data_IF_856559068197
#
_entry.id   IF_856559068197
#
_cell.length_a   1.000
_cell.length_b   1.000
_cell.length_c   1.000
_cell.angle_alpha   90.00
_cell.angle_beta   90.00
_cell.angle_gamma   90.00
#
_symmetry.space_group_name_H-M   'P 1'
#
loop_
_entity.id
_entity.type
_entity.pdbx_description
1 polymer ?
#
# COMPACT_ATOMS: atom_id res chain seq x y z
N UNK A 1 -6.73 -3.17 -9.58
CA UNK A 1 -6.03 -3.64 -8.61
C UNK A 1 -4.80 -4.80 -9.37
N UNK A 2 -4.33 -4.74 -10.72
CA UNK A 2 -3.76 -5.16 -11.68
C UNK A 2 -2.17 -3.96 -11.28
N UNK A 3 -2.63 -2.95 -12.24
CA UNK A 3 -1.55 -2.14 -11.59
C UNK A 3 -0.85 -1.47 -10.22
N UNK A 4 -1.71 -1.61 -9.58
CA UNK A 4 -0.77 -1.64 -8.13
C UNK A 4 -0.08 -2.21 -7.60
N UNK A 5 -0.64 -4.18 -8.05
CA UNK A 5 0.69 -5.08 -7.92
C UNK A 5 1.63 -5.17 -8.57
N UNK A 6 1.77 -4.33 -9.99
CA UNK A 6 3.13 -4.12 -10.59
C UNK A 6 3.52 -3.16 -9.42
N UNK A 7 3.13 -2.03 -9.19
CA UNK A 7 3.58 -0.65 -9.21
C UNK A 7 4.74 -1.36 -7.31
N UNK A 8 3.61 -2.22 -6.74
CA UNK A 8 4.13 -2.64 -5.02
C UNK A 8 5.02 -3.99 -5.72
N UNK A 9 5.27 -4.28 -6.56
CA UNK A 9 6.34 -4.97 -6.94
C UNK A 9 7.80 -3.93 -7.30
N UNK A 10 7.20 -3.41 -8.56
CA UNK A 10 8.60 -2.26 -8.72
C UNK A 10 8.99 -1.48 -7.48
N UNK A 11 8.05 -1.22 -6.53
CA UNK A 11 8.60 -0.96 -5.15
C UNK A 11 9.70 -1.80 -4.33
N UNK A 12 9.53 -2.98 -4.29
CA UNK A 12 9.90 -3.92 -3.58
C UNK A 12 11.97 -4.04 -4.45
N UNK A 13 11.64 -4.17 -5.99
CA UNK A 13 12.85 -4.37 -6.44
C UNK A 13 13.87 -3.32 -7.25
N UNK A 14 12.97 -1.57 -6.43
CA UNK A 14 13.87 -0.61 -6.20
C UNK A 14 15.07 -0.53 -5.93
N UNK A 15 16.14 0.04 -6.22
CA UNK A 15 17.72 -0.10 -5.47
C UNK A 15 17.51 1.02 -4.57
N UNK A 16 18.14 0.99 -3.66
CA UNK A 16 18.15 1.63 -2.06
C UNK A 16 18.56 2.91 -2.11
N UNK A 17 19.59 2.95 -3.31
CA UNK A 17 20.70 4.20 -3.50
C UNK A 17 19.58 5.36 -3.92
N UNK A 18 18.93 5.06 -4.15
CA UNK A 18 18.26 6.39 -4.86
C UNK A 18 17.44 7.09 -3.48
N UNK A 19 16.80 6.67 -2.40
CA UNK A 19 16.10 6.49 -1.10
C UNK A 19 16.72 7.28 -0.11
N UNK A 20 17.65 7.55 -0.30
CA UNK A 20 18.80 8.66 0.57
C UNK A 20 18.51 10.26 0.70
N UNK A 21 18.01 10.51 -0.51
CA UNK A 21 17.87 11.92 -0.91
C UNK A 21 16.08 12.65 -1.00
N UNK A 22 15.01 12.24 -0.27
CA UNK A 22 13.82 12.62 0.01
C UNK A 22 13.31 12.79 1.35
N UNK A 23 13.30 12.01 2.36
CA UNK A 23 12.99 11.60 3.67
C UNK A 23 14.00 11.29 4.80
N UNK A 24 14.93 12.27 4.76
CA UNK A 24 15.64 12.37 5.44
C UNK A 24 15.00 13.43 6.27
N UNK A 25 15.16 12.68 8.14
CA UNK A 25 14.83 13.36 9.25
C UNK A 25 13.93 13.44 9.77
N UNK A 26 13.19 12.03 10.67
CA UNK A 26 12.31 12.39 11.76
C UNK A 26 11.16 11.28 12.16
N UNK A 27 12.00 9.91 12.52
CA UNK A 27 11.34 9.19 13.54
C UNK A 27 10.69 8.01 13.29
N UNK A 28 11.34 6.80 13.75
CA UNK A 28 10.72 5.65 13.68
C UNK A 28 10.06 4.98 12.35
N UNK A 29 11.08 4.82 11.33
CA UNK A 29 10.65 4.16 10.15
C UNK A 29 11.33 2.87 10.15
N UNK A 30 10.39 1.81 9.59
CA UNK A 30 11.37 0.65 9.14
C UNK A 30 12.10 0.82 8.20
N UNK A 31 13.23 -0.06 7.79
CA UNK A 31 13.97 -0.36 6.72
C UNK A 31 13.58 -0.81 5.84
N UNK A 32 13.67 -0.28 4.28
CA UNK A 32 13.41 -0.80 3.23
C UNK A 32 13.28 -2.37 3.01
N UNK A 33 14.38 -2.87 3.63
CA UNK A 33 14.37 -4.56 3.47
C UNK A 33 12.89 -4.64 4.03
N UNK A 34 12.79 -4.45 5.86
CA UNK A 34 11.48 -4.39 6.35
C UNK A 34 10.03 -4.26 5.99
N UNK A 35 10.08 -3.23 5.39
CA UNK A 35 9.24 -2.64 4.45
C UNK A 35 8.77 -3.50 3.17
N UNK A 36 9.98 -4.02 2.42
CA UNK A 36 9.70 -4.78 1.02
C UNK A 36 8.77 -5.80 1.74
N UNK A 37 9.35 -6.91 2.83
CA UNK A 37 8.84 -7.75 3.11
C UNK A 37 7.87 -8.30 3.72
N UNK A 38 7.44 -7.12 4.17
CA UNK A 38 6.19 -6.49 4.83
C UNK A 38 5.14 -6.38 3.57
N UNK A 39 5.53 -5.85 2.56
CA UNK A 39 4.57 -5.67 1.29
C UNK A 39 4.47 -7.11 0.68
N UNK A 40 5.89 -8.24 0.88
CA UNK A 40 5.62 -9.43 -0.08
C UNK A 40 4.64 -10.52 0.98
N UNK A 41 4.90 -10.31 2.33
CA UNK A 41 3.96 -10.98 2.81
C UNK A 41 2.62 -10.46 2.93
N UNK A 42 2.14 -9.38 3.01
CA UNK A 42 0.38 -8.69 2.25
C UNK A 42 0.20 -9.64 1.07
N UNK A 43 0.66 -9.86 0.33
CA UNK A 43 0.57 -9.82 -1.47
C UNK A 43 0.37 -11.57 -1.13
N UNK A 44 1.00 -12.46 0.11
CA UNK A 44 1.21 -13.92 -0.30
C UNK A 44 -0.49 -13.99 0.55
N UNK A 45 -0.66 -13.26 1.62
CA UNK A 45 -1.57 -13.34 2.42
C UNK A 45 -2.83 -12.89 1.93
N UNK A 46 -3.00 -11.85 0.59
CA UNK A 46 -3.74 -11.44 0.35
C UNK A 46 -4.82 -12.52 -1.00
N UNK A 47 -3.44 -13.58 -1.40
CA UNK A 47 -3.80 -14.63 -2.46
C UNK A 47 -4.52 -15.63 -2.10
N UNK A 48 -3.96 -15.80 -0.69
CA UNK A 48 -4.39 -16.80 0.32
C UNK A 48 -6.15 -16.83 0.85
N UNK A 49 -6.64 -15.14 0.26
CA UNK A 49 -7.99 -14.86 1.29
C UNK A 49 -7.89 -14.69 2.60
N UNK A 50 -6.48 -14.51 3.40
CA UNK A 50 -6.29 -13.99 4.45
C UNK A 50 -6.25 -12.51 4.94
N UNK A 51 -7.19 -12.14 4.37
CA UNK A 51 -7.64 -10.47 3.85
C UNK A 51 -7.32 -9.65 5.58
N UNK A 52 -7.47 -9.68 6.25
CA UNK A 52 -7.22 -9.66 7.56
C UNK A 52 -5.48 -8.98 8.11
N UNK A 53 -4.80 -10.29 7.91
CA UNK A 53 -3.38 -10.42 8.03
C UNK A 53 -2.81 -9.49 6.63
N UNK A 54 -3.38 -10.01 5.71
CA UNK A 54 -2.94 -8.88 4.46
C UNK A 54 -2.53 -7.39 5.00
N UNK A 55 -4.03 -6.68 5.31
CA UNK A 55 -3.86 -5.57 5.92
C UNK A 55 -3.21 -5.16 7.08
N UNK A 56 -3.20 -6.26 8.33
CA UNK A 56 -2.30 -6.25 8.90
C UNK A 56 -0.09 -5.85 8.29
N UNK A 57 -0.15 -6.36 7.67
CA UNK A 57 0.98 -6.57 6.42
C UNK A 57 1.57 -4.91 5.75
N UNK A 58 0.30 -4.77 4.80
CA UNK A 58 -0.05 -3.42 4.64
C UNK A 58 0.03 -1.98 5.33
N UNK A 59 -0.43 -2.19 6.22
CA UNK A 59 -0.44 -1.08 7.28
C UNK A 59 1.04 -1.12 8.29
N UNK A 60 1.63 -2.11 8.59
CA UNK A 60 2.57 -2.01 9.00
C UNK A 60 3.88 -1.33 8.24
N UNK A 61 3.60 -1.49 6.78
CA UNK A 61 4.90 -1.07 5.56
C UNK A 61 4.47 0.33 5.91
N UNK A 62 3.05 0.71 5.46
CA UNK A 62 2.80 2.56 5.76
C UNK A 62 3.27 2.73 6.70
N UNK A 63 2.86 2.47 7.60
CA UNK A 63 3.23 3.14 8.74
C UNK A 63 5.14 3.28 9.71
N UNK A 64 5.53 2.06 8.59
CA UNK A 64 7.24 1.86 8.55
C UNK A 64 8.03 2.63 7.58
N UNK A 65 6.96 3.58 6.98
CA UNK A 65 7.37 4.78 5.65
C UNK A 65 6.83 4.46 4.43
N UNK A 66 6.53 3.34 3.91
CA UNK A 66 5.50 2.85 3.08
C UNK A 66 4.63 3.85 2.23
N UNK A 67 4.95 5.10 1.72
CA UNK A 67 3.93 6.21 1.00
C UNK A 67 3.96 6.00 -0.24
N UNK A 68 3.51 5.15 -0.95
CA UNK A 68 2.87 5.17 -2.21
C UNK A 68 1.39 5.31 -2.45
N UNK A 69 0.68 5.09 -3.78
CA UNK A 69 -0.67 5.76 -3.53
C UNK A 69 -0.46 3.95 -4.15
N UNK A 70 -0.24 3.31 -4.81
CA UNK A 70 -0.34 1.71 -4.94
C UNK A 70 -0.99 0.49 -3.28
N UNK A 71 0.08 1.66 -2.45
CA UNK A 71 -0.32 0.66 -1.54
C UNK A 71 -1.43 1.07 -0.62
N UNK A 72 -2.37 2.74 -0.72
CA UNK A 72 -3.34 3.04 0.14
C UNK A 72 -4.78 2.58 -0.59
N UNK A 73 -4.56 2.11 -2.68
CA UNK A 73 -5.44 1.21 -3.70
C UNK A 73 -5.68 0.22 -3.21
N UNK A 74 -4.74 -0.45 -2.67
CA UNK A 74 -4.57 -2.11 -2.16
C UNK A 74 -5.13 -2.00 -1.10
N UNK A 75 -5.00 -1.53 0.24
CA UNK A 75 -5.42 -1.71 1.48
C UNK A 75 -6.54 -1.06 1.56
N UNK A 76 -7.10 -0.22 0.56
CA UNK A 76 -8.66 0.47 0.43
C UNK A 76 -9.40 -0.65 -0.13
N UNK A 77 -9.13 -1.30 -0.96
CA UNK A 77 -9.89 -2.66 -1.55
C UNK A 77 -10.04 -4.12 -0.63
N UNK A 78 -9.10 -3.64 -0.23
CA UNK A 78 -9.07 -4.78 0.94
C UNK A 78 -9.83 -4.31 2.19
N UNK A 79 -9.76 -3.11 2.31
CA UNK A 79 -11.07 -2.73 3.64
C UNK A 79 -12.54 -2.45 2.60
N UNK A 80 -12.96 -2.76 1.77
CA UNK A 80 -13.94 -2.98 0.81
C UNK A 80 -14.74 -4.26 1.09
N UNK A 81 -13.47 -5.15 0.72
CA UNK A 81 -13.59 -6.57 0.68
C UNK A 81 -14.10 -6.98 2.25
N UNK A 82 -13.60 -6.67 3.05
CA UNK A 82 -13.55 -6.73 4.53
C UNK A 82 -14.97 -6.14 5.67
N UNK A 83 -15.22 -5.03 4.60
CA UNK A 83 -16.89 -4.29 5.19
C UNK A 83 -16.27 -3.25 5.73
N UNK A 84 -14.74 -2.65 6.00
CA UNK A 84 -14.40 -1.82 6.81
C UNK A 84 -14.67 -0.29 5.93
N UNK A 85 -15.76 -0.27 5.72
CA UNK A 85 -15.61 0.44 4.74
C UNK A 85 -15.40 2.37 4.70
N UNK A 86 -15.39 2.45 6.11
CA UNK A 86 -14.75 4.23 6.23
C UNK A 86 -13.49 3.84 5.97
N UNK A 87 -12.56 2.95 6.67
CA UNK A 87 -11.20 3.13 6.13
C UNK A 87 -11.05 2.97 4.84
N UNK A 88 -11.76 2.25 3.99
CA UNK A 88 -11.66 1.88 2.63
C UNK A 88 -11.28 3.43 1.97
N UNK A 89 -12.88 3.90 2.69
CA UNK A 89 -12.67 5.39 2.01
C UNK A 89 -11.47 6.66 2.26
N UNK A 90 -10.97 6.41 3.34
CA UNK A 90 -9.55 7.27 3.77
C UNK A 90 -8.53 6.74 2.86
N UNK A 91 -8.32 5.35 2.94
CA UNK A 91 -6.88 4.61 1.67
C UNK A 91 -7.63 5.45 0.61
N UNK A 92 -8.41 4.84 -0.75
CA UNK A 92 -8.89 5.35 -1.63
C UNK A 92 -8.99 7.03 -1.58
N UNK A 93 -8.88 7.58 -0.91
CA UNK A 93 -8.72 9.39 -1.21
C UNK A 93 -7.17 9.47 -1.11
N UNK A 94 -6.44 8.92 -0.39
CA UNK A 94 -5.27 8.77 -0.36
C UNK A 94 -4.82 8.70 -1.71
N UNK A 95 -4.81 7.07 -2.59
CA UNK A 95 -4.51 6.91 -3.63
C UNK A 95 -5.18 7.64 -4.57
N UNK A 96 -6.31 8.41 -4.55
CA UNK A 96 -7.10 9.54 -5.54
C UNK A 96 -6.43 10.54 -6.00
N UNK A 97 -4.98 10.67 -4.64
CA UNK A 97 -4.01 11.98 -5.24
C UNK A 97 -3.40 12.07 -6.48
N UNK A 98 -2.90 10.44 -6.58
CA UNK A 98 -2.23 10.01 -7.77
C UNK A 98 -3.32 9.81 -8.82
N UNK A 99 -3.10 10.79 -10.10
CA UNK A 99 -3.98 10.59 -11.27
C UNK A 99 -4.16 9.25 -12.01
N UNK A 100 -2.79 8.01 -11.57
CA UNK A 100 -3.07 7.07 -12.07
C UNK A 100 -4.25 6.59 -11.17
N UNK A 101 -4.64 6.78 -10.16
CA UNK A 101 -5.67 5.79 -9.18
C UNK A 101 -7.00 6.32 -8.86
N UNK A 102 -7.36 7.38 -10.05
CA UNK A 102 -7.95 8.36 -9.22
C UNK A 102 -9.72 8.35 -10.28
N UNK A 103 -9.40 7.95 -11.07
CA UNK A 103 -10.53 7.17 -11.74
C UNK A 103 -11.19 5.85 -11.12
N UNK A 104 -10.05 5.15 -10.96
CA UNK A 104 -10.08 3.68 -10.24
C UNK A 104 -10.88 3.74 -9.09
N UNK A 105 -10.29 5.30 -8.29
CA UNK A 105 -11.31 5.01 -6.83
C UNK A 105 -12.69 5.69 -7.13
N UNK A 106 -12.76 6.30 -7.88
CA UNK A 106 -14.20 7.05 -8.48
C UNK A 106 -15.24 5.57 -8.62
N UNK A 107 -14.53 4.79 -9.29
CA UNK A 107 -15.24 3.54 -9.59
C UNK A 107 -15.47 2.94 -8.70
N UNK A 108 -14.62 2.56 -7.25
CA UNK A 108 -14.67 1.80 -6.30
C UNK A 108 -15.79 2.33 -5.51
N UNK A 109 -15.91 3.88 -5.37
CA UNK A 109 -16.63 4.28 -4.59
C UNK A 109 -17.98 4.45 -4.87
N UNK A 110 -18.21 4.67 -6.28
CA UNK A 110 -19.37 4.84 -6.27
C UNK A 110 -20.56 3.43 -6.37
#
# INVERSE_FOLDING_TARGET
RRLAQEQLAEEIFRDEEDEDLLYGTGGSGLSKLERDALIGQGIDLQSRGQLGEAIDCYEKAIKGGLNIAAAHFTIGLLYLETGRTDDAKQSLMLAAKDAAYREAVETALA
#
